data_IF_040925104415
#
_entry.id   IF_040925104415
#
_cell.length_a   1.000
_cell.length_b   1.000
_cell.length_c   1.000
_cell.angle_alpha   90.00
_cell.angle_beta   90.00
_cell.angle_gamma   90.00
#
_symmetry.space_group_name_H-M   'P 1'
#
loop_
_entity.id
_entity.type
_entity.pdbx_description
1 polymer ?
#
# COMPACT_ATOMS: atom_id res chain seq x y z
N UNK A 1 4.06 -33.67 -15.13
CA UNK A 1 3.31 -32.81 -16.99
C UNK A 1 2.43 -31.51 -16.40
N UNK A 2 3.37 -30.04 -16.26
CA UNK A 2 3.15 -28.92 -16.42
C UNK A 2 2.54 -28.09 -17.36
N UNK A 3 1.39 -28.19 -16.76
CA UNK A 3 -0.11 -27.61 -17.52
C UNK A 3 0.24 -26.89 -17.89
N UNK A 4 0.84 -26.24 -19.42
CA UNK A 4 1.02 -24.91 -20.22
C UNK A 4 0.05 -23.79 -19.54
N UNK A 5 0.84 -22.69 -19.20
CA UNK A 5 0.27 -21.28 -19.05
C UNK A 5 -0.28 -20.69 -19.82
N UNK A 6 -1.77 -20.45 -19.41
CA UNK A 6 -2.69 -19.56 -20.39
C UNK A 6 -2.46 -18.46 -20.47
N UNK A 7 -2.07 -17.91 -21.65
CA UNK A 7 -2.02 -16.29 -22.36
C UNK A 7 -3.38 -15.57 -21.23
N UNK A 8 -2.43 -14.41 -21.24
CA UNK A 8 -3.97 -13.21 -20.86
C UNK A 8 -4.58 -12.78 -22.59
N UNK A 9 -6.11 -12.69 -22.27
CA UNK A 9 -6.96 -11.80 -23.24
C UNK A 9 -6.41 -10.28 -22.99
N UNK A 10 -6.25 -9.89 -24.17
CA UNK A 10 -5.99 -8.31 -24.64
C UNK A 10 -6.85 -7.59 -23.57
N UNK A 11 -8.07 -7.98 -23.38
CA UNK A 11 -9.60 -7.71 -22.54
C UNK A 11 -9.38 -7.11 -20.97
N UNK A 12 -8.28 -8.47 -20.94
CA UNK A 12 -8.31 -8.21 -19.25
C UNK A 12 -6.89 -7.61 -18.94
N UNK A 13 -6.10 -8.08 -19.85
CA UNK A 13 -4.58 -7.13 -19.53
C UNK A 13 -4.99 -5.72 -19.38
N UNK A 14 -6.15 -5.37 -19.90
CA UNK A 14 -6.38 -3.58 -20.29
C UNK A 14 -7.00 -3.47 -18.97
N UNK A 15 -7.86 -4.51 -17.98
CA UNK A 15 -8.50 -4.42 -16.76
C UNK A 15 -7.83 -4.20 -16.01
N UNK A 16 -6.44 -5.45 -15.63
CA UNK A 16 -5.65 -5.51 -14.53
C UNK A 16 -4.36 -4.69 -14.58
N UNK A 17 -4.63 -3.56 -15.73
CA UNK A 17 -3.60 -2.30 -15.96
C UNK A 17 -4.56 -1.41 -15.17
N UNK A 18 -5.35 -1.15 -15.26
CA UNK A 18 -6.70 -0.13 -15.29
C UNK A 18 -6.31 -0.28 -13.95
N UNK A 19 -6.89 -1.27 -12.58
CA UNK A 19 -6.49 -1.73 -11.74
C UNK A 19 -5.79 -1.55 -10.94
N UNK A 20 -4.29 -2.19 -11.44
CA UNK A 20 -3.17 -1.26 -11.31
C UNK A 20 -2.41 -0.19 -11.52
N UNK A 21 -3.34 0.69 -12.38
CA UNK A 21 -2.98 2.22 -12.07
C UNK A 21 -4.22 2.96 -10.77
N UNK A 22 -5.16 2.41 -10.91
CA UNK A 22 -6.18 3.19 -9.74
C UNK A 22 -5.58 2.67 -8.31
N UNK A 23 -5.05 1.22 -8.36
CA UNK A 23 -4.36 1.21 -6.74
C UNK A 23 -3.24 2.28 -6.26
N UNK A 24 -1.89 2.40 -7.70
CA UNK A 24 -1.42 3.14 -7.58
C UNK A 24 -1.86 4.55 -7.14
N UNK A 25 -2.61 5.29 -7.94
CA UNK A 25 -3.34 6.28 -8.08
C UNK A 25 -3.20 7.33 -6.23
N UNK A 26 -3.63 6.57 -5.48
CA UNK A 26 -4.01 6.99 -4.04
C UNK A 26 -2.33 7.42 -3.47
N UNK A 27 -1.61 6.19 -3.51
CA UNK A 27 -0.05 6.06 -3.36
C UNK A 27 1.04 7.37 -3.63
N UNK A 28 0.89 7.82 -5.34
CA UNK A 28 1.26 8.77 -6.19
C UNK A 28 0.68 10.16 -5.81
N UNK A 29 -0.31 10.66 -5.40
CA UNK A 29 -0.90 11.45 -4.55
C UNK A 29 -0.12 12.20 -3.20
N UNK A 30 0.52 11.46 -2.12
CA UNK A 30 0.90 11.20 -1.51
C UNK A 30 2.57 11.58 -1.61
N UNK A 31 3.03 10.79 -2.43
CA UNK A 31 4.57 11.23 -2.73
C UNK A 31 5.32 12.61 -3.27
N UNK A 32 6.15 13.03 -2.74
CA UNK A 32 6.89 14.08 -3.56
C UNK A 32 6.47 14.57 -5.18
N UNK A 33 5.96 15.48 -5.77
CA UNK A 33 5.51 15.84 -6.89
C UNK A 33 6.69 15.12 -7.85
N UNK A 34 7.86 15.56 -7.93
CA UNK A 34 8.88 15.10 -9.39
C UNK A 34 8.72 13.25 -9.28
N UNK A 35 8.67 12.54 -7.97
CA UNK A 35 8.59 11.30 -7.50
C UNK A 35 7.44 10.62 -8.51
N UNK A 36 6.37 11.19 -8.01
CA UNK A 36 5.33 10.88 -8.19
C UNK A 36 5.19 10.63 -9.72
N UNK A 37 5.43 11.88 -10.58
CA UNK A 37 5.45 11.66 -11.70
C UNK A 37 6.21 11.07 -12.53
N UNK A 38 7.60 10.84 -11.91
CA UNK A 38 8.42 10.23 -12.41
C UNK A 38 8.17 8.25 -12.69
N UNK A 39 7.20 8.33 -11.60
CA UNK A 39 6.71 6.79 -11.36
C UNK A 39 5.45 6.58 -11.98
N UNK A 40 4.89 7.92 -12.06
CA UNK A 40 3.47 7.48 -13.20
C UNK A 40 4.18 7.59 -14.41
N UNK A 41 5.13 8.32 -14.86
CA UNK A 41 5.49 8.44 -16.59
C UNK A 41 6.18 6.80 -16.57
N UNK A 42 6.77 6.34 -15.61
CA UNK A 42 7.30 4.75 -16.00
C UNK A 42 6.13 4.11 -16.18
N UNK A 43 5.17 3.77 -14.97
CA UNK A 43 4.16 2.71 -15.03
C UNK A 43 3.29 3.16 -16.43
N UNK A 44 3.23 4.02 -16.98
CA UNK A 44 2.35 4.43 -18.17
C UNK A 44 3.21 3.70 -19.27
N UNK A 45 4.75 4.04 -19.41
CA UNK A 45 5.12 3.74 -20.70
C UNK A 45 5.85 2.08 -20.12
N UNK A 46 5.93 1.56 -18.93
CA UNK A 46 6.19 -0.13 -18.90
C UNK A 46 4.41 -0.47 -19.40
N UNK A 47 3.48 -0.06 -18.92
CA UNK A 47 1.84 -0.17 -19.24
C UNK A 47 1.74 -0.74 -20.61
N UNK A 48 2.25 0.44 -21.59
CA UNK A 48 2.36 0.64 -22.86
C UNK A 48 3.14 -0.14 -23.74
N UNK A 49 4.52 -0.51 -23.32
CA UNK A 49 5.07 -1.11 -23.60
C UNK A 49 4.71 -3.02 -23.37
N UNK A 50 3.96 -3.59 -22.52
CA UNK A 50 3.49 -4.89 -21.77
C UNK A 50 2.73 -5.23 -23.04
N UNK A 51 1.87 -4.23 -23.97
CA UNK A 51 1.24 -4.46 -25.30
C UNK A 51 2.01 -4.94 -26.26
N UNK A 52 3.48 -4.33 -26.34
CA UNK A 52 3.73 -5.01 -27.23
C UNK A 52 5.03 -5.82 -27.41
N UNK A 53 4.75 -6.28 -26.22
CA UNK A 53 5.56 -8.08 -26.11
C UNK A 53 6.03 -7.92 -24.75
N UNK A 54 7.18 -8.73 -24.78
CA UNK A 54 7.74 -9.06 -23.15
C UNK A 54 9.01 -7.64 -23.12
N UNK A 55 9.22 -6.93 -22.07
CA UNK A 55 10.40 -6.12 -21.87
C UNK A 55 11.26 -7.71 -21.68
N UNK A 56 12.40 -7.14 -21.88
CA UNK A 56 14.08 -7.91 -21.82
C UNK A 56 14.17 -7.85 -20.49
N UNK A 57 14.54 -9.34 -20.19
CA UNK A 57 15.40 -9.65 -18.66
C UNK A 57 16.23 -8.23 -18.24
N UNK A 58 17.10 -7.83 -18.94
CA UNK A 58 18.15 -6.82 -18.66
C UNK A 58 17.78 -5.23 -18.59
N UNK A 59 16.44 -5.13 -19.58
CA UNK A 59 15.94 -4.03 -19.23
C UNK A 59 15.55 -3.66 -18.16
N UNK A 60 14.71 -4.76 -17.82
CA UNK A 60 13.44 -4.94 -16.28
C UNK A 60 14.87 -4.59 -15.48
N UNK A 61 15.65 -5.04 -15.14
CA UNK A 61 16.74 -4.75 -14.28
C UNK A 61 17.24 -3.37 -14.25
N UNK A 62 17.62 -3.07 -15.72
CA UNK A 62 17.87 -1.50 -15.76
C UNK A 62 17.18 -0.89 -14.89
N UNK A 63 15.38 -0.85 -15.25
CA UNK A 63 14.44 0.00 -14.99
C UNK A 63 14.30 -0.02 -13.91
N UNK A 64 14.87 -1.20 -12.79
CA UNK A 64 14.35 -1.04 -11.56
C UNK A 64 15.82 -0.70 -10.79
N UNK A 65 16.92 -0.52 -11.05
CA UNK A 65 17.99 0.18 -10.72
C UNK A 65 18.14 1.52 -11.04
N UNK A 66 17.65 2.36 -12.11
CA UNK A 66 16.80 3.58 -12.33
C UNK A 66 15.94 4.05 -11.38
N UNK A 67 14.99 3.11 -10.89
CA UNK A 67 14.36 3.66 -10.17
C UNK A 67 14.34 3.74 -8.35
N UNK A 68 15.25 2.99 -8.08
CA UNK A 68 16.11 2.71 -7.05
C UNK A 68 17.04 3.76 -6.95
N UNK A 69 17.83 4.24 -7.88
CA UNK A 69 18.43 5.35 -8.28
C UNK A 69 17.48 6.62 -7.95
N UNK A 70 16.73 6.71 -9.11
CA UNK A 70 15.71 8.17 -8.86
C UNK A 70 15.22 8.27 -7.32
N UNK A 71 14.56 6.97 -6.72
CA UNK A 71 14.21 7.31 -5.40
C UNK A 71 15.13 7.53 -4.12
N UNK A 72 16.28 7.12 -4.64
CA UNK A 72 17.37 7.39 -3.50
C UNK A 72 18.11 9.51 -3.84
N UNK A 73 17.67 9.26 -4.83
CA UNK A 73 18.17 10.75 -5.39
C UNK A 73 17.45 12.00 -4.61
N UNK A 74 15.92 11.66 -4.74
CA UNK A 74 15.34 12.20 -4.69
C UNK A 74 14.47 12.35 -2.83
N UNK A 75 14.89 10.89 -2.25
CA UNK A 75 14.28 11.30 -0.70
C UNK A 75 15.51 10.60 0.32
N UNK A 76 16.49 10.15 -0.64
CA UNK A 76 18.21 10.03 0.11
C UNK A 76 18.18 8.75 0.74
N UNK A 77 19.10 8.83 1.66
CA UNK A 77 19.64 7.67 2.51
C UNK A 77 18.80 7.69 3.83
N UNK A 78 17.08 7.94 3.96
CA UNK A 78 16.41 7.81 4.74
C UNK A 78 15.32 6.33 4.83
N UNK A 79 15.91 5.66 5.84
CA UNK A 79 14.82 4.31 6.04
C UNK A 79 13.83 4.72 6.61
N UNK A 80 13.07 3.98 6.34
CA UNK A 80 11.11 3.89 7.22
C UNK A 80 10.18 4.41 5.86
N UNK A 81 9.06 4.55 6.37
CA UNK A 81 7.47 4.52 5.75
C UNK A 81 7.82 5.23 4.67
N UNK A 82 8.23 6.37 4.19
CA UNK A 82 7.80 6.97 2.89
C UNK A 82 9.02 6.27 1.85
N UNK A 83 10.60 6.17 2.22
CA UNK A 83 10.54 5.20 1.34
C UNK A 83 10.24 3.90 0.74
N UNK A 84 9.59 3.50 1.74
CA UNK A 84 9.40 2.19 1.62
C UNK A 84 7.78 2.38 0.56
N UNK A 85 6.99 3.26 0.74
CA UNK A 85 5.98 3.65 -0.29
C UNK A 85 6.53 3.87 -1.54
N UNK A 86 7.85 4.74 -1.11
CA UNK A 86 7.77 5.33 -3.00
C UNK A 86 8.56 3.87 -3.78
N UNK A 87 9.54 2.94 -3.03
CA UNK A 87 10.34 2.12 -3.56
C UNK A 87 8.69 1.14 -4.04
N UNK A 88 7.82 0.52 -3.29
CA UNK A 88 6.68 0.03 -3.65
C UNK A 88 5.80 0.51 -5.02
N UNK A 89 5.75 1.65 -4.74
CA UNK A 89 5.21 2.48 -5.84
C UNK A 89 6.22 2.18 -7.26
N UNK A 90 7.21 2.23 -7.22
CA UNK A 90 8.11 1.85 -8.35
C UNK A 90 8.09 0.83 -9.01
N UNK A 91 8.22 -0.75 -7.64
CA UNK A 91 8.22 -1.66 -8.14
C UNK A 91 6.75 -1.94 -8.79
N UNK A 92 5.31 -1.68 -8.13
CA UNK A 92 4.10 -1.39 -8.49
C UNK A 92 4.67 -1.07 -9.99
N UNK A 93 5.27 -0.42 -10.71
CA UNK A 93 4.71 0.38 -12.18
C UNK A 93 6.17 -0.15 -13.48
N UNK A 94 6.82 -1.00 -11.98
CA UNK A 94 7.44 -2.17 -13.43
C UNK A 94 6.79 -3.47 -13.72
N UNK A 95 6.72 -3.81 -12.27
CA UNK A 95 5.48 -4.66 -12.47
C UNK A 95 4.92 -5.14 -13.50
N UNK A 96 3.77 -4.63 -14.29
CA UNK A 96 3.13 -4.37 -15.48
C UNK A 96 3.98 -4.94 -16.40
N UNK A 97 5.42 -4.79 -16.52
CA UNK A 97 6.20 -5.40 -17.48
C UNK A 97 6.38 -7.15 -17.80
N UNK A 98 5.74 -7.81 -16.77
CA UNK A 98 5.85 -9.28 -16.59
C UNK A 98 4.48 -9.65 -16.23
N UNK A 99 3.49 -8.87 -17.06
CA UNK A 99 2.24 -9.15 -17.25
C UNK A 99 2.48 -10.48 -18.63
N UNK A 100 2.36 -11.85 -18.58
CA UNK A 100 2.19 -12.86 -19.84
C UNK A 100 0.90 -13.60 -19.54
N UNK A 101 0.97 -14.22 -18.53
CA UNK A 101 -0.26 -15.13 -18.22
C UNK A 101 -0.78 -14.95 -17.25
N UNK A 102 -2.33 -15.70 -17.18
CA UNK A 102 -2.97 -15.57 -15.97
C UNK A 102 -2.64 -15.64 -14.77
N UNK A 103 -1.70 -16.11 -14.40
CA UNK A 103 -0.82 -16.43 -13.57
C UNK A 103 -0.03 -14.64 -12.84
N UNK A 104 0.55 -14.71 -13.73
CA UNK A 104 0.94 -13.29 -13.58
C UNK A 104 0.22 -11.81 -13.61
N UNK A 105 -0.85 -11.81 -14.12
CA UNK A 105 -2.01 -11.03 -13.71
C UNK A 105 -2.46 -11.36 -12.27
N UNK A 106 -2.77 -12.48 -11.86
CA UNK A 106 -3.18 -12.45 -10.31
C UNK A 106 -1.88 -12.39 -9.23
N UNK A 107 -1.05 -12.38 -10.04
CA UNK A 107 0.39 -11.40 -9.02
C UNK A 107 0.54 -10.57 -9.25
N UNK A 108 0.60 -9.41 -10.29
CA UNK A 108 0.30 -8.27 -10.33
C UNK A 108 -1.21 -7.32 -9.65
N UNK A 109 -1.97 -7.92 -9.51
CA UNK A 109 -3.39 -7.56 -9.08
C UNK A 109 -2.95 -7.81 -7.35
N UNK A 110 -1.96 -8.78 -6.79
CA UNK A 110 -1.84 -9.34 -5.32
C UNK A 110 -1.40 -8.09 -4.93
N UNK A 111 0.03 -7.72 -5.76
CA UNK A 111 0.67 -7.13 -5.58
C UNK A 111 0.31 -5.54 -5.65
N UNK A 112 -0.46 -5.32 -6.60
CA UNK A 112 -0.89 -3.74 -6.65
C UNK A 112 -1.95 -3.49 -5.44
N UNK A 113 -3.06 -4.34 -4.53
CA UNK A 113 -3.46 -3.99 -3.57
C UNK A 113 -2.73 -3.79 -2.08
N UNK A 114 -1.10 -3.83 -2.35
CA UNK A 114 -0.29 -3.28 -1.09
C UNK A 114 -0.45 -1.83 -1.60
N UNK A 115 -0.60 -1.28 -2.84
CA UNK A 115 -0.44 0.02 -3.15
C UNK A 115 -1.32 1.13 -2.14
N UNK A 116 -2.72 0.78 -2.00
CA UNK A 116 -3.30 1.71 -0.79
C UNK A 116 -3.32 1.51 0.27
N UNK A 117 -2.58 0.24 0.55
CA UNK A 117 -2.52 0.51 2.24
C UNK A 117 -1.00 0.98 2.73
N UNK A 118 0.22 0.70 1.38
CA UNK A 118 0.95 1.77 1.69
C UNK A 118 0.46 3.48 1.75
N UNK A 119 -0.62 4.00 0.86
CA UNK A 119 -1.21 5.06 0.97
C UNK A 119 -1.76 5.26 2.29
N UNK A 120 -2.65 4.15 2.68
CA UNK A 120 -3.28 4.26 4.01
C UNK A 120 -2.49 4.82 5.17
N UNK A 121 -0.94 4.14 4.85
CA UNK A 121 -0.06 4.42 6.04
C UNK A 121 0.21 5.75 6.11
N UNK A 122 0.10 6.64 5.27
CA UNK A 122 0.82 8.26 4.92
C UNK A 122 -0.65 9.12 4.98
N UNK A 123 -1.49 8.69 4.23
CA UNK A 123 -2.97 9.81 4.74
C UNK A 123 -4.54 8.69 5.23
N UNK A 124 -5.13 9.34 6.03
CA UNK A 124 -6.64 8.28 6.10
C UNK A 124 -7.91 8.86 5.48
N UNK A 125 -7.61 10.23 5.07
CA UNK A 125 -8.26 11.30 4.51
C UNK A 125 -9.91 10.49 3.48
N UNK A 126 -10.69 11.45 3.13
CA UNK A 126 -11.42 11.02 2.31
C UNK A 126 -11.51 10.14 1.34
N UNK A 127 -10.35 10.81 0.50
CA UNK A 127 -9.99 11.11 -0.75
C UNK A 127 -9.17 9.66 -0.71
N UNK A 128 -8.10 9.32 -0.13
CA UNK A 128 -7.41 8.20 -0.39
C UNK A 128 -8.49 7.07 0.28
N UNK A 129 -9.02 7.28 1.32
CA UNK A 129 -10.39 6.42 1.50
C UNK A 129 -11.05 5.80 0.12
N UNK A 130 -11.84 6.58 -0.61
CA UNK A 130 -12.11 6.56 -1.19
C UNK A 130 -11.55 5.92 -2.94
N UNK A 131 -10.62 6.37 -3.08
CA UNK A 131 -10.08 5.70 -4.52
C UNK A 131 -9.23 4.68 -3.86
N UNK A 132 -8.77 3.73 -2.59
CA UNK A 132 -8.55 2.68 -2.39
C UNK A 132 -9.70 1.60 -2.11
N UNK A 133 -11.05 2.12 -1.89
CA UNK A 133 -11.79 1.41 -1.80
C UNK A 133 -12.38 1.01 -3.37
N UNK A 134 -12.05 2.05 -4.25
CA UNK A 134 -12.55 1.37 -5.72
C UNK A 134 -11.33 0.98 -6.26
N UNK A 135 -10.25 0.68 -6.01
CA UNK A 135 -9.05 -0.35 -6.16
C UNK A 135 -9.36 -1.54 -5.82
N UNK A 136 -9.68 -1.78 -4.57
CA UNK A 136 -10.37 -2.99 -3.95
C UNK A 136 -11.15 -3.43 -4.62
N UNK A 137 -12.87 -3.02 -4.98
CA UNK A 137 -13.76 -3.49 -5.61
C UNK A 137 -13.02 -3.60 -7.32
N UNK A 138 -12.13 -2.87 -7.91
CA UNK A 138 -11.81 -3.36 -9.38
C UNK A 138 -10.74 -4.42 -9.32
N UNK A 139 -10.27 -4.68 -8.43
CA UNK A 139 -8.93 -5.60 -8.08
C UNK A 139 -9.67 -7.05 -8.02
N UNK A 140 -11.05 -7.21 -6.97
CA UNK A 140 -11.64 -7.90 -7.16
C UNK A 140 -12.55 -8.35 -8.27
N UNK A 141 -13.07 -7.48 -9.29
CA UNK A 141 -13.97 -7.88 -10.25
C UNK A 141 -12.58 -8.51 -11.77
N UNK A 142 -11.59 -7.64 -11.48
CA UNK A 142 -10.72 -8.14 -12.29
C UNK A 142 -9.85 -9.77 -12.07
N UNK A 143 -10.03 -10.31 -10.53
CA UNK A 143 -9.63 -11.17 -10.50
C UNK A 143 -10.96 -12.29 -10.67
N UNK A 144 -12.11 -11.38 -10.64
CA UNK A 144 -13.53 -12.58 -11.27
C UNK A 144 -13.23 -12.78 -12.71
N UNK A 145 -12.84 -11.87 -13.41
CA UNK A 145 -12.65 -11.91 -14.63
C UNK A 145 -11.54 -12.36 -15.06
N UNK A 146 -10.28 -12.66 -14.38
CA UNK A 146 -9.63 -13.85 -14.41
C UNK A 146 -9.89 -15.15 -14.59
N UNK A 147 -10.49 -15.53 -13.18
CA UNK A 147 -11.04 -17.01 -13.26
C UNK A 147 -12.02 -17.49 -14.16
N UNK A 148 -12.65 -16.32 -14.59
CA UNK A 148 -13.74 -16.51 -15.75
C UNK A 148 -12.87 -17.18 -16.93
N UNK A 149 -12.17 -16.59 -17.56
CA UNK A 149 -11.02 -16.36 -18.72
C UNK A 149 -10.74 -18.16 -18.50
N UNK A 150 -9.94 -18.28 -17.17
CA UNK A 150 -9.27 -19.51 -16.65
C UNK A 150 -10.29 -20.96 -16.62
N UNK A 151 -11.65 -20.35 -16.70
CA UNK A 151 -12.72 -21.80 -16.92
C UNK A 151 -13.43 -21.47 -17.84
N UNK A 152 -12.78 -20.78 -18.88
CA UNK A 152 -13.83 -20.34 -20.23
C UNK A 152 -15.38 -19.99 -20.29
N UNK A 153 -15.59 -19.37 -19.19
CA UNK A 153 -16.78 -19.45 -18.84
C UNK A 153 -17.24 -17.59 -19.41
N UNK A 154 -18.47 -17.22 -19.13
CA UNK A 154 -18.75 -15.66 -20.11
C UNK A 154 -18.73 -14.54 -18.47
N UNK A 155 -17.83 -13.77 -18.51
CA UNK A 155 -18.18 -13.22 -17.80
C UNK A 155 -19.01 -12.51 -17.36
N UNK A 156 -20.11 -12.34 -16.10
CA UNK A 156 -21.49 -12.32 -16.01
C UNK A 156 -21.40 -10.68 -15.91
N UNK A 157 -22.73 -10.11 -16.17
CA UNK A 157 -22.53 -8.21 -16.10
C UNK A 157 -21.99 -8.06 -14.73
N UNK A 158 -21.69 -6.74 -14.97
CA UNK A 158 -21.51 -5.64 -13.74
C UNK A 158 -22.30 -5.83 -12.36
N UNK A 159 -23.37 -5.81 -12.43
CA UNK A 159 -24.53 -6.05 -11.33
C UNK A 159 -24.52 -7.42 -10.61
N UNK A 160 -24.37 -8.41 -11.51
CA UNK A 160 -23.89 -9.62 -11.36
C UNK A 160 -22.62 -9.63 -10.31
N UNK A 161 -21.88 -9.19 -11.07
CA UNK A 161 -20.21 -9.48 -10.31
C UNK A 161 -20.50 -8.75 -8.89
N UNK A 162 -20.75 -7.66 -8.96
CA UNK A 162 -20.56 -6.69 -7.73
C UNK A 162 -21.57 -7.40 -6.76
N UNK A 163 -22.74 -8.30 -6.70
CA UNK A 163 -23.35 -8.86 -5.84
C UNK A 163 -23.07 -10.21 -5.47
N UNK A 164 -22.27 -10.29 -6.55
CA UNK A 164 -21.39 -12.02 -5.86
C UNK A 164 -20.04 -11.60 -4.78
N UNK A 165 -19.40 -10.60 -5.20
CA UNK A 165 -18.43 -10.21 -4.78
C UNK A 165 -18.58 -9.33 -3.28
N UNK A 166 -19.63 -8.60 -3.11
CA UNK A 166 -20.69 -8.43 -2.15
C UNK A 166 -20.86 -9.25 -0.95
N UNK A 167 -21.58 -10.43 -1.67
CA UNK A 167 -21.88 -11.70 -0.61
C UNK A 167 -20.81 -12.12 -0.06
N UNK A 168 -19.63 -12.27 -1.32
CA UNK A 168 -18.32 -12.93 -0.37
C UNK A 168 -17.30 -11.79 0.93
N UNK A 169 -17.30 -10.19 0.22
CA UNK A 169 -16.63 -9.45 1.37
C UNK A 169 -17.76 -9.80 2.63
N UNK A 170 -19.06 -9.99 2.62
CA UNK A 170 -19.86 -9.71 3.82
C UNK A 170 -19.65 -11.12 4.50
N UNK A 171 -19.43 -12.43 3.87
CA UNK A 171 -18.75 -13.22 4.92
C UNK A 171 -17.22 -12.71 4.88
N UNK A 172 -16.35 -12.67 4.78
CA UNK A 172 -14.98 -12.07 4.81
C UNK A 172 -15.09 -11.18 6.13
N UNK A 173 -15.77 -10.08 6.34
CA UNK A 173 -16.17 -9.00 7.21
C UNK A 173 -16.32 -9.73 8.57
N UNK A 174 -16.57 -10.15 8.98
CA UNK A 174 -16.65 -10.99 10.18
C UNK A 174 -15.55 -11.67 10.74
N UNK A 175 -14.77 -12.40 9.57
CA UNK A 175 -13.82 -13.39 9.83
C UNK A 175 -12.93 -11.97 9.99
N UNK A 176 -12.35 -11.14 9.47
CA UNK A 176 -11.37 -9.98 9.82
C UNK A 176 -12.18 -8.81 10.76
N UNK A 177 -13.24 -8.99 11.35
CA UNK A 177 -13.28 -8.59 12.63
C UNK A 177 -13.15 -9.71 13.50
N UNK A 178 -13.39 -10.82 13.53
CA UNK A 178 -12.80 -11.96 14.29
C UNK A 178 -11.82 -11.69 14.76
N UNK A 179 -10.68 -11.74 13.66
CA UNK A 179 -8.81 -12.02 13.30
C UNK A 179 -9.23 -10.54 14.10
N UNK A 180 -9.54 -9.02 13.84
CA UNK A 180 -8.82 -7.75 14.65
C UNK A 180 -9.53 -7.88 16.00
N UNK A 181 -10.22 -8.56 16.20
CA UNK A 181 -10.63 -8.54 18.02
C UNK A 181 -10.01 -9.66 18.24
N UNK A 182 -9.68 -10.45 18.11
CA UNK A 182 -8.97 -11.78 18.85
C UNK A 182 -7.45 -11.65 18.89
N UNK A 183 -6.55 -10.69 17.61
CA UNK A 183 -5.36 -10.31 17.89
C UNK A 183 -5.24 -9.39 18.83
N UNK A 184 -4.22 -9.55 19.77
CA UNK A 184 -3.52 -8.17 20.80
C UNK A 184 -3.33 -6.99 20.08
N UNK A 185 -3.28 -6.02 20.35
CA UNK A 185 -2.92 -4.56 19.39
C UNK A 185 -1.95 -4.45 20.73
N UNK A 186 -0.58 -4.81 19.35
CA UNK A 186 0.80 -4.60 19.90
C UNK A 186 0.92 -3.12 20.43
N UNK A 187 1.21 -2.81 21.51
CA UNK A 187 1.71 -1.41 21.65
C UNK A 187 3.05 -0.81 21.06
N UNK A 188 3.90 -1.38 20.51
CA UNK A 188 5.07 -1.39 19.87
C UNK A 188 5.04 -2.33 18.44
N UNK A 189 5.32 -1.50 17.85
CA UNK A 189 5.78 -2.80 16.37
C UNK A 189 6.56 -3.48 16.67
N UNK A 190 6.79 -5.28 16.11
CA UNK A 190 7.25 -5.98 16.38
C UNK A 190 8.67 -5.82 15.32
N UNK A 191 8.36 -5.22 14.47
CA UNK A 191 9.54 -4.75 13.48
C UNK A 191 9.63 -3.25 13.31
N UNK A 192 10.87 -2.67 12.50
CA UNK A 192 11.00 -1.11 12.69
C UNK A 192 12.09 -0.46 12.99
N UNK A 193 12.30 0.78 12.73
CA UNK A 193 13.41 1.66 13.23
C UNK A 193 12.96 2.67 14.12
N UNK A 194 13.69 2.08 15.48
CA UNK A 194 12.73 2.56 16.83
C UNK A 194 12.34 3.85 17.35
N UNK A 195 12.40 4.81 15.78
CA UNK A 195 12.67 6.49 16.05
C UNK A 195 11.48 7.33 15.69
N UNK A 196 10.50 6.50 15.22
CA UNK A 196 8.93 7.24 14.51
C UNK A 196 7.42 6.37 14.98
N UNK A 197 7.86 6.42 16.27
CA UNK A 197 6.60 6.32 17.05
C UNK A 197 6.12 6.86 18.58
N UNK A 198 5.26 8.02 18.20
CA UNK A 198 4.77 8.89 19.36
C UNK A 198 5.78 10.26 19.53
N UNK A 199 5.87 11.23 18.62
CA UNK A 199 5.65 12.30 19.27
C UNK A 199 4.87 12.64 21.02
N UNK A 200 6.00 12.33 22.00
CA UNK A 200 5.29 12.04 23.22
C UNK A 200 5.05 13.48 23.31
N UNK A 201 3.67 13.62 24.41
CA UNK A 201 3.59 15.07 25.28
C UNK A 201 4.62 15.27 25.69
N UNK A 202 5.20 16.83 25.42
CA UNK A 202 6.44 16.99 26.63
C UNK A 202 6.05 18.71 26.39
N UNK A 203 6.99 19.12 27.42
CA UNK A 203 6.93 20.76 27.58
C UNK A 203 7.91 20.87 26.28
N UNK A 204 7.46 22.04 25.72
CA UNK A 204 7.66 23.07 24.87
C UNK A 204 8.18 24.54 25.30
N UNK A 205 9.17 25.02 24.90
CA UNK A 205 9.44 26.24 25.40
C UNK A 205 8.32 27.28 25.46
N UNK A 206 7.63 27.51 24.81
CA UNK A 206 6.48 28.05 24.65
C UNK A 206 4.64 27.42 24.56
N UNK A 207 4.31 28.07 25.92
CA UNK A 207 2.93 26.77 26.07
C UNK A 207 1.76 28.34 25.87
N UNK A 208 0.35 27.92 25.22
CA UNK A 208 -0.65 28.21 25.29
C UNK A 208 -1.63 27.49 25.76
N UNK A 209 -2.78 28.63 27.13
CA UNK A 209 -3.92 28.07 27.69
C UNK A 209 -4.39 26.77 26.96
N UNK A 210 -4.53 25.60 27.15
CA UNK A 210 -5.15 24.49 26.72
C UNK A 210 -4.41 23.43 26.22
N UNK A 211 -2.89 23.71 26.04
CA UNK A 211 -1.97 22.96 25.60
C UNK A 211 -1.35 21.73 26.16
N UNK A 212 -1.74 21.62 27.58
CA UNK A 212 -1.04 20.66 28.44
C UNK A 212 -2.31 19.73 29.01
N UNK A 213 -3.47 20.11 28.05
CA UNK A 213 -4.41 18.72 28.64
C UNK A 213 -4.05 17.44 27.66
N UNK A 214 -3.31 17.73 27.08
CA UNK A 214 -2.49 16.38 25.99
C UNK A 214 -1.63 15.51 26.63
N UNK A 215 -0.55 16.29 27.87
CA UNK A 215 0.10 15.84 28.98
C UNK A 215 -0.97 15.02 29.99
N UNK A 216 -2.08 15.44 30.25
CA UNK A 216 -2.89 14.95 31.75
C UNK A 216 -2.87 13.49 31.59
N UNK A 217 -3.07 13.45 29.92
CA UNK A 217 -3.51 11.92 29.05
C UNK A 217 -2.50 10.91 29.56
N UNK A 218 -1.42 11.51 29.51
CA UNK A 218 -0.12 10.69 29.34
C UNK A 218 0.17 10.06 30.75
N UNK A 219 0.03 8.99 30.79
CA UNK A 219 0.43 8.21 31.97
C UNK A 219 1.75 7.64 31.91
N UNK A 220 2.70 8.39 30.80
CA UNK A 220 4.07 8.14 30.72
C UNK A 220 5.02 8.41 32.27
N UNK A 221 5.99 7.74 32.70
CA UNK A 221 6.89 8.60 33.73
C UNK A 221 7.80 9.78 33.05
N UNK A 222 7.44 11.36 33.74
CA UNK A 222 8.31 12.63 33.59
C UNK A 222 9.58 12.13 34.24
N UNK A 223 9.77 12.05 35.21
CA UNK A 223 10.86 11.92 36.14
C UNK A 223 10.86 10.62 36.72
N UNK A 224 12.34 10.25 36.51
CA UNK A 224 12.67 9.54 38.34
C UNK A 224 13.96 10.34 38.97
N UNK A 225 13.33 10.39 39.99
CA UNK A 225 14.11 11.12 41.05
C UNK A 225 14.65 10.30 41.89
N UNK A 226 16.16 9.55 42.67
CA UNK A 226 16.75 9.22 43.85
C UNK A 226 17.12 10.50 44.45
N UNK A 227 16.82 9.80 45.66
CA UNK A 227 17.08 10.83 46.59
C UNK A 227 18.26 10.66 47.63
N UNK A 228 19.16 11.35 47.87
CA UNK A 228 20.23 10.86 48.74
C UNK A 228 20.08 11.34 50.17
N UNK A 229 19.39 10.07 50.74
CA UNK A 229 18.36 10.59 52.15
C UNK A 229 17.13 10.41 52.29
N UNK A 230 16.51 11.11 53.25
CA UNK A 230 15.03 10.83 53.32
C UNK A 230 14.40 11.93 52.41
N UNK A 231 13.77 11.45 51.45
CA UNK A 231 12.59 11.82 50.45
C UNK A 231 11.65 13.13 51.45
N UNK A 232 12.07 14.35 51.01
CA UNK A 232 11.07 15.35 51.55
C UNK A 232 9.81 15.06 51.00
N UNK A 233 8.88 15.53 52.47
CA UNK A 233 7.66 15.53 52.24
C UNK A 233 6.68 16.54 51.02
N UNK A 234 5.51 15.67 50.53
CA UNK A 234 5.25 16.36 49.32
C UNK A 234 4.51 17.67 50.24
N UNK A 235 4.33 18.89 49.07
CA UNK A 235 3.32 20.02 49.10
C UNK A 235 1.98 20.37 48.99
#
# INVERSE_FOLDING_TARGET
>A
MTEPALPISPASRGWVLATSWLALAPLLLQLPGLLATTIAVAAVLVGVLSWRGTVMAPVRVLLVIAMLAAVYWQIGMRFGRDTGCAVLAAMLAIKASELRTLRDARSLLGFALFAPFAAFLLDQGPTTMGLALLAVVSALLSMQRLADEEHRTRTPALRLQLRGIGKLVAIGVPLALATFWLLPRLSSPLWGVPERALSRPGLSDNMSPGEWIDLMADDSPALRVQFTGKAPPPQ
#
